data_IF_058663438930
#
_entry.id   IF_058663438930
#
_cell.length_a   1.000
_cell.length_b   1.000
_cell.length_c   1.000
_cell.angle_alpha   90.00
_cell.angle_beta   90.00
_cell.angle_gamma   90.00
#
_symmetry.space_group_name_H-M   'P 1'
#
loop_
_entity.id
_entity.type
_entity.pdbx_description
1 polymer ?
#
# COMPACT_ATOMS: atom_id res chain seq x y z
N UNK A 1 -17.76 0.91 6.55
CA UNK A 1 -16.92 1.93 7.01
C UNK A 1 -15.84 1.94 5.66
N UNK A 2 -15.05 3.31 5.09
CA UNK A 2 -13.95 3.22 4.72
C UNK A 2 -12.55 3.77 5.28
N UNK A 3 -11.36 2.08 4.49
CA UNK A 3 -10.39 2.31 4.96
C UNK A 3 -9.08 2.69 4.03
N UNK A 4 -8.11 3.27 4.16
CA UNK A 4 -7.02 3.51 3.41
C UNK A 4 -5.81 2.43 3.95
N UNK A 5 -5.20 1.48 3.23
CA UNK A 5 -4.09 0.81 3.69
C UNK A 5 -3.57 0.71 2.36
N UNK A 6 -1.90 1.45 2.79
CA UNK A 6 -0.80 1.00 1.97
C UNK A 6 0.08 0.27 2.21
N UNK A 7 0.93 -0.21 0.81
CA UNK A 7 1.89 -0.90 0.73
C UNK A 7 3.12 -0.62 1.18
N UNK A 8 4.25 -1.20 1.24
CA UNK A 8 5.63 -1.14 1.18
C UNK A 8 6.34 -2.08 0.41
N UNK A 9 6.48 -1.82 -0.87
CA UNK A 9 7.48 -2.74 -2.27
C UNK A 9 9.12 -2.46 -1.78
N UNK A 10 9.63 -3.63 -1.59
CA UNK A 10 10.76 -3.93 -1.59
C UNK A 10 11.46 -4.41 -2.69
N UNK A 11 12.65 -3.99 -3.20
CA UNK A 11 13.41 -4.52 -4.40
C UNK A 11 14.76 -5.13 -4.20
N UNK A 12 15.04 -6.50 -4.31
CA UNK A 12 16.12 -7.36 -4.02
C UNK A 12 17.34 -6.79 -5.31
N UNK A 13 18.21 -5.46 -5.64
CA UNK A 13 19.08 -5.70 -6.57
C UNK A 13 20.01 -6.51 -6.71
N UNK A 14 20.20 -6.95 -5.17
CA UNK A 14 21.27 -8.34 -5.40
C UNK A 14 20.95 -9.73 -6.03
N UNK A 15 19.72 -9.67 -6.00
CA UNK A 15 18.73 -10.78 -7.11
C UNK A 15 19.05 -10.36 -8.86
N UNK A 16 19.12 -9.18 -8.91
CA UNK A 16 19.40 -8.53 -10.57
C UNK A 16 20.58 -8.92 -10.58
N UNK A 17 21.51 -8.69 -9.91
CA UNK A 17 23.23 -8.36 -10.10
C UNK A 17 23.92 -9.72 -10.01
N UNK A 18 23.33 -10.93 -8.73
CA UNK A 18 24.04 -11.86 -8.17
C UNK A 18 22.93 -12.98 -7.56
N UNK A 19 23.41 -13.49 -6.67
CA UNK A 19 21.78 -14.81 -6.26
C UNK A 19 21.14 -13.87 -4.89
N UNK A 20 21.42 -12.87 -4.40
CA UNK A 20 20.41 -11.86 -4.15
C UNK A 20 20.15 -12.78 -2.30
N UNK A 21 21.03 -13.33 -2.16
CA UNK A 21 21.15 -13.68 -0.63
C UNK A 21 22.06 -13.45 0.33
N UNK A 22 21.29 -13.73 1.35
CA UNK A 22 21.68 -13.18 2.45
C UNK A 22 23.26 -13.63 2.83
N UNK A 23 23.11 -15.43 3.17
CA UNK A 23 24.64 -16.08 3.33
C UNK A 23 25.25 -15.94 2.06
N UNK A 24 25.20 -15.14 1.31
CA UNK A 24 26.61 -15.51 0.50
C UNK A 24 26.87 -13.84 0.32
N UNK A 25 26.29 -12.79 1.29
CA UNK A 25 26.42 -11.56 1.50
C UNK A 25 25.92 -10.27 -0.09
N UNK A 26 25.34 -10.92 -0.59
CA UNK A 26 24.53 -10.77 -2.15
C UNK A 26 23.00 -9.94 -1.73
N UNK A 27 22.80 -9.39 -0.57
CA UNK A 27 21.37 -9.18 -0.46
C UNK A 27 21.65 -7.75 -0.69
N UNK A 28 20.49 -7.22 -1.17
CA UNK A 28 20.54 -5.66 -1.68
C UNK A 28 19.30 -4.77 -1.64
N UNK A 29 18.65 -5.15 -0.94
CA UNK A 29 17.46 -4.61 -0.40
C UNK A 29 16.90 -3.02 -0.63
N UNK A 30 16.04 -2.81 -1.52
CA UNK A 30 15.45 -0.89 -1.59
C UNK A 30 13.93 -0.91 -1.32
N UNK A 31 13.72 0.24 -0.63
CA UNK A 31 12.45 0.61 -0.29
C UNK A 31 12.12 1.28 -1.63
N UNK A 32 10.83 1.06 -2.18
CA UNK A 32 10.32 1.66 -3.35
C UNK A 32 8.95 2.47 -3.22
N UNK A 33 8.73 2.82 -1.76
CA UNK A 33 7.00 3.09 -1.66
C UNK A 33 6.57 2.05 -1.85
N UNK A 34 5.01 1.91 -2.58
CA UNK A 34 4.02 0.86 -2.80
C UNK A 34 2.94 1.21 -3.09
N UNK A 35 1.97 1.09 -2.83
CA UNK A 35 0.66 1.23 -3.57
C UNK A 35 -0.42 1.28 -2.15
N UNK A 36 -1.60 2.47 -2.76
CA UNK A 36 -2.30 2.79 -1.57
C UNK A 36 -3.99 2.27 -2.40
N UNK A 37 -4.79 1.82 -1.17
CA UNK A 37 -5.80 1.07 -1.72
C UNK A 37 -6.74 1.61 -0.81
N UNK A 38 -8.14 2.10 -1.49
CA UNK A 38 -9.35 2.33 -0.80
C UNK A 38 -10.21 1.34 -0.59
N UNK A 39 -10.58 0.34 0.78
CA UNK A 39 -11.24 -0.37 0.73
C UNK A 39 -12.16 0.15 1.24
N UNK A 40 -13.49 -0.63 0.65
CA UNK A 40 -14.77 -0.37 1.10
C UNK A 40 -15.43 -1.53 1.45
N UNK A 41 -16.65 -1.97 2.17
CA UNK A 41 -17.30 -3.06 2.13
C UNK A 41 -16.98 -3.73 3.83
N UNK A 42 -16.47 -3.56 4.08
CA UNK A 42 -16.04 -3.99 5.37
C UNK A 42 -15.85 -2.71 6.94
N UNK A 43 -16.10 -3.24 7.85
CA UNK A 43 -16.37 -2.95 9.18
C UNK A 43 -14.77 -2.64 9.92
N UNK A 44 -13.47 -2.94 9.83
CA UNK A 44 -12.71 -2.74 10.56
C UNK A 44 -11.53 -2.93 9.93
N UNK A 45 -10.09 -2.33 10.18
CA UNK A 45 -9.40 -2.10 9.83
C UNK A 45 -8.70 -3.36 9.60
N UNK A 46 -8.53 -4.31 9.94
CA UNK A 46 -7.48 -5.31 10.51
C UNK A 46 -8.10 -6.00 9.24
N UNK A 47 -9.21 -5.85 8.50
CA UNK A 47 -9.79 -6.98 7.80
C UNK A 47 -9.38 -6.70 6.49
N UNK A 48 -9.61 -4.91 6.52
CA UNK A 48 -9.36 -4.21 5.39
C UNK A 48 -7.22 -4.29 5.12
N UNK A 49 -7.07 -4.98 5.99
CA UNK A 49 -5.46 -4.92 6.03
C UNK A 49 -5.38 -6.23 5.36
N UNK A 50 -5.94 -7.33 5.91
CA UNK A 50 -5.90 -8.87 5.30
C UNK A 50 -6.20 -8.92 4.54
N UNK A 51 -7.52 -8.20 3.65
CA UNK A 51 -7.89 -8.26 2.63
C UNK A 51 -6.93 -7.93 1.16
N UNK A 52 -6.31 -6.51 1.66
CA UNK A 52 -5.18 -6.01 0.69
C UNK A 52 -3.52 -6.69 0.68
N UNK A 53 -3.60 -7.32 2.17
CA UNK A 53 -2.21 -8.57 2.23
C UNK A 53 -2.91 -9.63 1.32
N UNK A 54 -3.77 -9.98 0.96
CA UNK A 54 -4.60 -11.11 0.32
C UNK A 54 -4.43 -10.98 -1.31
N UNK A 55 -4.47 -9.68 -1.84
CA UNK A 55 -4.64 -9.34 -3.11
C UNK A 55 -3.39 -8.99 -4.14
N UNK A 56 -2.32 -8.21 -2.92
CA UNK A 56 -1.52 -7.31 -3.04
C UNK A 56 -0.13 -7.83 -2.70
N UNK A 57 0.35 -8.89 -1.70
CA UNK A 57 0.96 -9.15 -1.42
C UNK A 57 2.30 -10.01 -2.50
N UNK A 58 3.82 -9.48 -2.51
CA UNK A 58 4.78 -10.69 -2.63
C UNK A 58 5.65 -10.76 -2.04
N UNK A 59 6.27 -12.32 -2.00
CA UNK A 59 6.96 -12.77 -1.01
C UNK A 59 7.95 -13.45 -1.73
N UNK A 60 9.25 -12.78 -2.82
CA UNK A 60 9.66 -13.92 -3.24
C UNK A 60 11.12 -13.19 -3.23
N UNK A 61 12.31 -13.92 -3.89
CA UNK A 61 13.58 -13.24 -3.47
C UNK A 61 14.23 -11.56 -4.32
N UNK A 62 13.09 -11.19 -5.47
CA UNK A 62 13.15 -10.70 -6.10
C UNK A 62 12.53 -9.44 -5.75
N UNK A 63 11.42 -9.70 -5.12
CA UNK A 63 10.75 -8.57 -4.32
C UNK A 63 10.07 -9.21 -2.94
N UNK A 64 9.82 -7.85 -2.28
CA UNK A 64 8.95 -8.21 -1.00
C UNK A 64 7.52 -6.90 -0.79
N UNK A 65 6.70 -6.96 -1.21
CA UNK A 65 5.21 -6.47 -1.22
C UNK A 65 4.46 -6.68 0.20
N UNK A 66 4.23 -5.31 0.71
CA UNK A 66 3.03 -5.89 2.16
C UNK A 66 2.79 -4.82 2.73
N UNK A 67 1.17 -5.02 2.92
CA UNK A 67 0.79 -3.91 4.11
C UNK A 67 1.51 -3.10 5.16
N UNK A 68 1.66 -2.07 4.99
CA UNK A 68 2.62 -1.14 6.41
C UNK A 68 1.16 -0.49 6.76
N UNK A 69 0.57 0.10 6.98
CA UNK A 69 -0.29 0.75 7.77
C UNK A 69 -1.84 0.64 7.11
N UNK A 70 -2.67 1.32 8.38
CA UNK A 70 -4.06 1.24 7.85
C UNK A 70 -5.08 1.70 8.69
N UNK A 71 -5.23 2.57 8.01
CA UNK A 71 -6.09 3.74 8.40
C UNK A 71 -7.60 4.09 8.06
N UNK A 72 -8.50 5.06 8.79
CA UNK A 72 -9.98 4.78 8.72
C UNK A 72 -9.87 6.32 7.59
N UNK A 73 -10.67 6.28 6.58
CA UNK A 73 -10.22 7.17 5.74
C UNK A 73 -10.49 8.78 6.06
N UNK A 74 -11.28 9.32 7.06
CA UNK A 74 -11.21 10.68 7.08
C UNK A 74 -9.98 11.38 8.08
N UNK A 75 -9.84 9.79 9.09
CA UNK A 75 -7.94 10.04 9.39
C UNK A 75 -7.00 10.21 8.72
N UNK A 76 -6.72 9.24 7.49
CA UNK A 76 -5.94 9.51 6.75
C UNK A 76 -5.77 10.86 5.82
N UNK A 77 -7.39 11.34 5.57
CA UNK A 77 -8.00 12.73 5.21
C UNK A 77 -7.04 13.99 6.17
N UNK A 78 -6.97 13.52 7.13
CA UNK A 78 -6.84 14.60 8.50
C UNK A 78 -5.30 14.41 8.56
N UNK A 79 -4.64 13.54 8.34
CA UNK A 79 -3.59 12.97 8.42
C UNK A 79 -2.41 13.30 7.45
N UNK A 80 -2.84 12.76 6.14
CA UNK A 80 -2.21 13.10 4.84
C UNK A 80 -2.38 14.47 4.60
N UNK A 81 -3.19 15.21 4.31
CA UNK A 81 -3.56 16.38 3.61
C UNK A 81 -3.88 17.99 4.69
N UNK A 82 -3.75 17.42 5.80
CA UNK A 82 -4.48 18.76 6.58
C UNK A 82 -5.74 19.52 6.62
N UNK A 83 -6.63 17.53 6.82
CA UNK A 83 -8.03 17.72 6.22
C UNK A 83 -8.59 18.72 5.13
N UNK A 84 -7.78 18.64 4.12
CA UNK A 84 -8.19 19.60 2.69
C UNK A 84 -7.82 20.87 3.16
N UNK A 85 -7.54 21.71 3.80
CA UNK A 85 -7.83 23.01 4.14
C UNK A 85 -7.21 24.05 3.21
N UNK A 86 -6.30 23.85 2.05
CA UNK A 86 -5.95 24.40 1.47
C UNK A 86 -6.11 24.00 -0.01
N UNK A 87 -5.77 25.35 -1.28
CA UNK A 87 -5.79 24.77 -2.06
C UNK A 87 -4.77 23.97 -2.67
N UNK A 88 -3.68 23.80 -2.35
CA UNK A 88 -2.33 22.77 -2.69
C UNK A 88 -2.99 21.33 -1.91
N UNK A 89 -3.41 21.42 -0.85
CA UNK A 89 -3.77 19.80 0.08
C UNK A 89 -4.92 19.32 -0.52
N UNK A 90 -6.18 20.11 -1.00
CA UNK A 90 -7.03 19.60 -2.25
C UNK A 90 -6.18 18.66 -3.49
N UNK A 91 -5.72 20.11 -3.96
CA UNK A 91 -4.89 19.60 -5.56
C UNK A 91 -4.27 18.17 -4.93
N UNK A 92 -3.50 17.70 -4.03
CA UNK A 92 -2.31 16.64 -4.14
C UNK A 92 -3.50 15.67 -2.97
N UNK A 93 -4.52 16.16 -2.36
CA UNK A 93 -5.26 14.80 -1.71
C UNK A 93 -6.28 14.19 -3.46
N UNK A 94 -6.93 15.06 -4.73
CA UNK A 94 -7.32 14.92 -5.54
C UNK A 94 -6.36 13.98 -6.29
N UNK A 95 -5.39 14.64 -6.87
CA UNK A 95 -4.06 13.70 -7.57
C UNK A 95 -3.93 12.19 -6.72
N UNK A 96 -3.51 12.26 -5.38
CA UNK A 96 -3.80 10.45 -4.56
C UNK A 96 -4.74 9.72 -4.57
N UNK A 97 -6.27 10.49 -4.93
CA UNK A 97 -7.84 9.80 -5.22
C UNK A 97 -7.73 9.53 -6.79
N UNK A 98 -7.24 9.99 -7.42
CA UNK A 98 -7.04 9.26 -8.95
C UNK A 98 -6.27 8.22 -8.82
N UNK A 99 -5.14 8.05 -7.97
CA UNK A 99 -4.53 7.31 -8.11
C UNK A 99 -4.44 5.92 -7.48
N UNK A 100 -4.96 6.43 -6.43
CA UNK A 100 -5.56 5.28 -5.11
C UNK A 100 -6.28 3.87 -5.75
N UNK A 101 -6.11 3.03 -5.53
CA UNK A 101 -6.85 1.50 -5.80
C UNK A 101 -8.05 1.19 -5.34
N UNK A 102 -9.36 1.51 -5.76
CA UNK A 102 -10.69 1.69 -5.42
C UNK A 102 -10.98 -0.34 -5.23
N UNK A 103 -11.09 -0.86 -4.13
CA UNK A 103 -11.44 -2.02 -4.04
C UNK A 103 -12.70 -2.37 -3.04
N UNK A 104 -13.60 -3.61 -3.19
CA UNK A 104 -14.57 -4.00 -2.15
C UNK A 104 -14.47 -5.48 -2.69
N UNK A 105 -14.38 -6.49 -1.46
CA UNK A 105 -14.27 -7.30 -1.18
C UNK A 105 -15.55 -8.26 -1.64
N UNK A 106 -16.55 -7.02 -1.62
CA UNK A 106 -18.27 -7.96 -1.53
C UNK A 106 -18.39 -7.65 -3.39
N UNK A 107 -17.81 -6.88 -3.65
CA UNK A 107 -17.85 -7.21 -4.96
C UNK A 107 -17.11 -8.00 -5.70
N UNK A 108 -18.18 -8.88 -6.40
CA UNK A 108 -18.12 -9.94 -7.17
C UNK A 108 -16.53 -9.71 -7.92
N UNK A 109 -15.30 -9.79 -8.21
CA UNK A 109 -14.22 -10.04 -8.86
C UNK A 109 -14.86 -10.77 -10.28
N UNK A 110 -15.39 -9.74 -10.94
CA UNK A 110 -15.41 -10.67 -12.35
C UNK A 110 -14.42 -10.81 -13.17
#
# INVERSE_FOLDING_TARGET
>A
MKFVVMTQYLENYGAHCEDGKFANGNAYWKFKGGDDYLVEGLERPQDAMAFVASIAMENNLYCKEFPSSVMVFNEWVDCEFNGANTDHDKEYFEFRMEHIKKVNPMEKVA
#
